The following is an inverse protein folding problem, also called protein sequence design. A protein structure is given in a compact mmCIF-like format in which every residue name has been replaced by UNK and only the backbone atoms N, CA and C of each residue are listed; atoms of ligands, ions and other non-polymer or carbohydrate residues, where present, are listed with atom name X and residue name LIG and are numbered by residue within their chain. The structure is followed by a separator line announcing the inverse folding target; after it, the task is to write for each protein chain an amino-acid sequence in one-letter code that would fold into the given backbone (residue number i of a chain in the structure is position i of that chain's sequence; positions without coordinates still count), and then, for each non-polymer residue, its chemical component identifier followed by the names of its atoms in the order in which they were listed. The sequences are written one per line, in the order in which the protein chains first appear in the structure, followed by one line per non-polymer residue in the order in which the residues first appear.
data_IF_655774026813
#
_entry.id   IF_655774026813
#
_cell.length_a   1.000
_cell.length_b   1.000
_cell.length_c   1.000
_cell.angle_alpha   90.00
_cell.angle_beta   90.00
_cell.angle_gamma   90.00
#
_symmetry.space_group_name_H-M   'P 1'
#
loop_
_entity.id
_entity.type
_entity.pdbx_description
1 polymer ?
#
# COMPACT_ATOMS: atom_id res chain seq x y z
N UNK A 1 -23.44 -9.28 -0.83
CA UNK A 1 -22.97 -8.92 -2.24
C UNK A 1 -21.82 -10.05 -2.41
N UNK A 2 -21.82 -10.44 -3.44
CA UNK A 2 -20.60 -11.68 -4.05
C UNK A 2 -19.93 -10.51 -5.38
N UNK A 3 -18.65 -10.15 -5.70
CA UNK A 3 -18.30 -10.20 -6.66
C UNK A 3 -17.88 -11.53 -7.12
N UNK A 4 -18.24 -11.87 -8.56
CA UNK A 4 -18.35 -13.25 -8.87
C UNK A 4 -18.42 -14.03 -8.15
N UNK A 5 -17.38 -15.06 -7.92
CA UNK A 5 -17.41 -15.69 -6.56
C UNK A 5 -17.39 -15.51 -5.69
N UNK A 6 -16.41 -14.64 -5.43
CA UNK A 6 -16.02 -13.98 -3.67
C UNK A 6 -16.71 -13.20 -3.06
N UNK A 7 -17.21 -14.04 -1.93
CA UNK A 7 -17.47 -12.67 -1.09
C UNK A 7 -17.04 -11.25 -0.44
N UNK A 8 -17.44 -10.42 -0.78
CA UNK A 8 -16.85 -9.18 -1.12
C UNK A 8 -16.26 -8.14 0.54
N UNK A 9 -16.51 -8.93 1.99
CA UNK A 9 -16.31 -8.77 2.61
C UNK A 9 -15.15 -9.45 3.25
N UNK A 10 -14.97 -10.73 3.54
CA UNK A 10 -13.92 -11.20 3.66
C UNK A 10 -12.52 -11.24 2.64
N UNK A 11 -12.80 -10.92 1.65
CA UNK A 11 -11.78 -10.28 0.37
C UNK A 11 -11.17 -8.82 0.69
N UNK A 12 -12.14 -7.76 1.41
CA UNK A 12 -11.50 -6.39 2.00
C UNK A 12 -10.95 -6.62 3.65
N UNK A 13 -11.90 -7.79 4.63
CA UNK A 13 -10.63 -7.44 5.78
C UNK A 13 -9.38 -8.76 5.04
N UNK A 14 -9.18 -9.40 4.28
CA UNK A 14 -7.89 -10.31 3.96
C UNK A 14 -6.43 -9.24 3.65
N UNK A 15 -7.34 -8.33 2.83
CA UNK A 15 -6.68 -6.67 2.39
C UNK A 15 -6.05 -6.14 2.94
N UNK A 16 -6.81 -5.93 3.95
CA UNK A 16 -6.79 -4.83 5.50
C UNK A 16 -5.95 -5.75 6.30
N UNK A 17 -5.99 -7.03 6.65
CA UNK A 17 -5.03 -7.94 7.47
C UNK A 17 -3.14 -8.03 6.52
N UNK A 18 -3.44 -7.66 5.60
CA UNK A 18 -2.05 -7.79 4.50
C UNK A 18 -1.51 -6.63 4.58
N UNK A 19 -2.25 -5.52 4.93
CA UNK A 19 -1.84 -4.13 4.94
C UNK A 19 -1.45 -3.91 5.98
N UNK A 20 -2.09 -4.38 7.67
CA UNK A 20 -1.87 -4.58 8.65
C UNK A 20 -0.70 -5.25 9.05
N UNK A 21 -0.52 -6.50 8.43
CA UNK A 21 0.67 -7.06 8.44
C UNK A 21 1.99 -6.23 8.32
N UNK A 22 1.87 -5.98 6.84
CA UNK A 22 3.02 -5.34 5.82
C UNK A 22 3.43 -3.88 7.17
N UNK A 23 2.48 -3.28 7.52
CA UNK A 23 2.68 -2.46 8.49
C UNK A 23 3.89 -2.21 9.59
N UNK A 24 3.52 -3.44 10.03
CA UNK A 24 3.95 -3.81 11.62
C UNK A 24 5.24 -4.49 11.09
N UNK A 25 5.51 -5.28 10.30
CA UNK A 25 6.85 -5.30 9.44
C UNK A 25 7.85 -4.23 9.39
N UNK A 26 7.17 -3.48 9.14
CA UNK A 26 8.26 -1.86 8.45
C UNK A 26 8.10 -1.16 10.07
N UNK A 27 7.20 -1.28 11.14
CA UNK A 27 7.83 -1.03 12.47
C UNK A 27 8.76 -1.87 13.14
N UNK A 28 8.30 -2.99 12.82
CA UNK A 28 9.11 -3.78 13.51
C UNK A 28 10.73 -3.64 13.57
N UNK A 29 10.81 -3.51 11.76
CA UNK A 29 12.40 -3.31 11.01
C UNK A 29 12.99 -2.19 11.29
N UNK A 30 12.03 -1.08 11.29
CA UNK A 30 12.63 0.53 11.20
C UNK A 30 12.71 1.42 12.24
N UNK A 31 13.74 1.24 12.83
CA UNK A 31 14.52 1.85 14.36
C UNK A 31 14.77 2.71 14.12
N UNK A 32 15.14 3.52 13.12
CA UNK A 32 16.19 4.87 12.66
C UNK A 32 15.66 6.02 12.69
N UNK A 33 14.43 6.61 12.51
CA UNK A 33 13.69 7.65 12.81
C UNK A 33 12.48 7.65 12.97
N UNK A 34 12.01 8.96 13.83
CA UNK A 34 10.24 9.02 13.80
C UNK A 34 9.67 9.01 12.62
N UNK A 35 10.22 10.00 11.90
CA UNK A 35 9.15 10.12 10.76
C UNK A 35 8.95 8.47 10.02
N UNK A 36 10.04 7.40 9.93
CA UNK A 36 9.73 6.85 9.62
C UNK A 36 8.76 5.99 10.00
N UNK A 37 8.42 6.31 11.32
CA UNK A 37 7.69 5.36 12.05
C UNK A 37 6.39 6.02 12.54
N UNK A 38 5.90 7.28 11.97
CA UNK A 38 4.77 7.62 11.98
C UNK A 38 3.99 6.98 10.58
N UNK A 39 4.21 7.27 9.71
CA UNK A 39 3.57 7.01 8.61
C UNK A 39 3.30 5.30 8.01
N UNK A 40 3.44 4.27 8.79
CA UNK A 40 2.97 2.86 8.64
C UNK A 40 2.01 3.12 10.03
N UNK A 41 2.58 3.70 11.05
CA UNK A 41 1.46 3.95 12.05
C UNK A 41 0.20 4.01 11.89
N UNK A 42 -0.06 5.20 10.85
CA UNK A 42 -0.90 6.22 10.25
C UNK A 42 -1.07 4.74 9.37
N UNK A 43 -0.45 4.38 8.44
CA UNK A 43 -0.78 3.22 7.83
C UNK A 43 -1.83 1.83 8.35
N UNK A 44 -1.18 1.75 9.21
CA UNK A 44 -1.94 0.89 10.47
C UNK A 44 -3.60 1.03 11.17
N UNK A 45 -3.18 2.16 11.15
CA UNK A 45 -4.60 2.85 11.79
C UNK A 45 -5.28 3.32 11.10
N UNK A 46 -5.28 3.59 9.42
CA UNK A 46 -6.30 3.23 8.53
C UNK A 46 -6.68 1.82 7.97
N UNK A 47 -5.84 0.78 8.58
CA UNK A 47 -6.76 -0.54 7.67
C UNK A 47 -7.39 -1.14 9.40
N UNK A 48 -7.05 -0.68 10.63
CA UNK A 48 -8.08 -1.11 11.08
C UNK A 48 -8.96 -0.71 11.35
N UNK A 49 -9.06 0.90 10.84
CA UNK A 49 -10.17 2.09 10.97
C UNK A 49 -11.65 1.39 9.77
N UNK A 50 -10.91 0.91 8.25
CA UNK A 50 -11.38 0.01 7.68
C UNK A 50 -11.83 -1.05 7.80
N UNK A 51 -11.61 -1.86 9.03
CA UNK A 51 -12.39 -3.34 9.32
C UNK A 51 -13.27 -2.63 10.36
N UNK A 52 -12.96 -1.56 10.99
CA UNK A 52 -14.36 -1.13 11.89
C UNK A 52 -15.60 -0.72 11.24
N UNK A 53 -14.82 0.08 10.02
CA UNK A 53 -15.86 0.64 9.74
C UNK A 53 -17.40 -0.48 8.85
N UNK A 54 -16.87 -1.60 8.32
CA UNK A 54 -17.02 -2.51 7.81
C UNK A 54 -17.79 -3.19 8.53
N UNK A 55 -17.33 -3.29 9.91
CA UNK A 55 -17.60 -4.34 11.00
C UNK A 55 -19.19 -3.33 10.96
N UNK A 56 -19.46 -2.45 11.90
CA UNK A 56 -20.24 -1.19 12.36
C UNK A 56 -21.42 -1.10 11.21
N UNK A 57 -21.23 -1.28 10.15
CA UNK A 57 -22.11 -1.30 8.66
C UNK A 57 -22.75 0.06 8.62
N UNK A 58 -22.15 1.32 9.42
CA UNK A 58 -22.54 2.30 9.52
C UNK A 58 -22.46 3.14 8.05
N UNK A 59 -23.20 3.93 7.58
CA UNK A 59 -23.13 4.42 6.28
C UNK A 59 -22.53 5.36 6.38
N UNK A 60 -22.40 6.27 7.69
CA UNK A 60 -21.31 7.57 7.63
C UNK A 60 -19.93 7.19 7.53
N UNK A 61 -19.56 6.19 8.30
CA UNK A 61 -18.24 5.44 8.82
C UNK A 61 -17.54 4.67 7.19
N UNK A 62 -18.71 4.30 6.82
CA UNK A 62 -18.11 3.55 5.14
C UNK A 62 -17.76 4.18 4.11
N UNK A 63 -18.63 5.72 3.98
CA UNK A 63 -18.43 6.76 3.00
C UNK A 63 -17.17 7.96 3.85
N UNK A 64 -16.56 7.49 5.02
CA UNK A 64 -15.62 8.30 5.13
C UNK A 64 -14.40 7.03 5.07
N UNK A 65 -14.51 5.75 4.98
CA UNK A 65 -13.73 5.11 4.90
C UNK A 65 -13.54 5.35 3.09
N UNK A 66 -14.43 5.21 2.64
CA UNK A 66 -14.13 5.45 1.19
C UNK A 66 -13.13 6.77 0.64
N UNK A 67 -13.54 7.78 1.45
CA UNK A 67 -12.96 9.35 0.91
C UNK A 67 -11.52 8.72 1.29
N UNK A 68 -11.49 8.79 2.54
CA UNK A 68 -10.18 8.31 3.04
C UNK A 68 -9.31 7.36 1.91
N UNK A 69 -9.88 6.18 1.27
CA UNK A 69 -9.13 5.66 0.56
C UNK A 69 -8.84 6.30 -0.38
N UNK A 70 -9.69 6.80 -1.35
CA UNK A 70 -9.62 7.78 -2.05
C UNK A 70 -8.28 8.79 -1.93
N UNK A 71 -8.23 9.20 -0.94
CA UNK A 71 -7.21 10.46 -0.93
C UNK A 71 -5.93 9.51 -0.31
N UNK A 72 -5.99 8.51 -0.35
CA UNK A 72 -4.79 7.82 -0.23
C UNK A 72 -3.87 7.27 -1.30
N UNK A 73 -5.06 6.79 -2.03
CA UNK A 73 -4.69 6.32 -3.45
C UNK A 73 -3.71 7.86 -4.60
N UNK A 74 -4.71 9.32 -4.59
CA UNK A 74 -4.00 9.74 -5.14
C UNK A 74 -3.18 10.24 -4.49
N UNK A 75 -2.70 10.13 -3.08
CA UNK A 75 -1.44 10.58 -2.54
C UNK A 75 -0.48 9.79 -2.90
N UNK A 76 -0.85 8.25 -3.35
CA UNK A 76 0.47 7.11 -3.42
C UNK A 76 0.76 7.91 -5.09
N UNK A 77 0.39 8.55 -5.79
CA UNK A 77 1.10 9.02 -6.83
C UNK A 77 2.43 9.42 -6.62
N UNK A 78 2.40 10.51 -5.56
CA UNK A 78 3.71 10.69 -5.52
C UNK A 78 5.02 9.69 -5.58
N UNK A 79 4.70 8.97 -4.51
CA UNK A 79 5.70 8.10 -4.22
C UNK A 79 5.69 6.95 -5.37
N UNK A 80 5.03 7.08 -6.04
CA UNK A 80 5.07 6.04 -7.28
C UNK A 80 5.98 7.05 -8.28
N UNK A 81 5.99 8.37 -8.40
CA UNK A 81 6.89 9.27 -9.46
C UNK A 81 7.93 8.97 -8.70
N UNK A 82 8.29 9.55 -7.44
CA UNK A 82 9.96 9.36 -7.03
C UNK A 82 10.63 8.80 -6.55
N UNK A 83 9.77 6.89 -6.43
CA UNK A 83 10.43 6.08 -5.39
C UNK A 83 11.45 5.44 -6.36
N UNK A 84 10.79 4.74 -7.70
CA UNK A 84 11.52 4.08 -8.72
C UNK A 84 12.48 5.01 -9.43
N UNK A 85 12.54 5.92 -9.79
CA UNK A 85 13.73 7.38 -9.63
C UNK A 85 15.08 7.31 -8.33
N UNK A 86 14.74 7.52 -7.13
CA UNK A 86 15.31 7.66 -6.40
C UNK A 86 16.32 6.35 -6.09
N UNK A 87 15.33 5.22 -5.90
CA UNK A 87 16.12 3.63 -6.33
C UNK A 87 17.06 3.60 -7.44
N UNK A 88 16.58 3.42 -8.58
CA UNK A 88 17.44 3.60 -9.60
C UNK A 88 18.63 4.54 -9.46
N UNK A 89 18.66 5.85 -8.96
CA UNK A 89 19.68 6.56 -8.65
C UNK A 89 20.73 6.16 -7.96
N UNK A 90 20.59 5.81 -6.61
CA UNK A 90 20.59 5.19 -5.40
C UNK A 90 21.70 4.10 -5.73
N UNK A 91 21.14 3.29 -6.59
CA UNK A 91 21.95 1.83 -6.84
C UNK A 91 22.85 2.40 -7.92
N UNK A 92 22.35 2.72 -8.92
CA UNK A 92 23.42 3.54 -9.91
C UNK A 92 24.50 4.09 -9.59
N UNK A 93 24.56 5.45 -8.48
CA UNK A 93 25.30 5.84 -7.69
C UNK A 93 26.36 5.44 -6.91
N UNK A 94 26.15 3.70 -6.70
CA UNK A 94 26.93 3.08 -6.24
C UNK A 94 27.10 3.14 -4.56
N UNK A 95 26.36 4.27 -3.94
CA UNK A 95 25.95 4.32 -2.75
C UNK A 95 25.18 3.45 -1.63
N UNK A 96 24.73 2.12 -2.24
CA UNK A 96 24.60 1.12 -1.89
C UNK A 96 26.01 0.40 -1.20
N UNK A 97 27.21 0.29 -1.99
CA UNK A 97 28.11 0.09 -1.43
C UNK A 97 28.02 0.55 0.03
N UNK A 98 28.36 1.55 0.30
CA UNK A 98 28.48 2.59 1.77
C UNK A 98 28.02 1.49 3.12
N UNK A 99 26.47 1.07 2.21
CA UNK A 99 25.75 0.48 3.08
C UNK A 99 25.91 -0.70 3.67
N UNK A 100 27.20 -1.59 3.27
CA UNK A 100 27.51 -2.45 3.64
C UNK A 100 28.67 -2.65 4.61
N UNK A 101 27.73 -2.46 5.56
CA UNK A 101 28.71 -2.15 6.74
C UNK A 101 29.78 -3.03 8.22
N UNK A 102 29.21 -4.02 6.67
CA UNK A 102 29.72 -5.89 7.64
C UNK A 102 30.96 -6.22 6.87
N UNK A 103 31.95 -5.60 6.80
CA UNK A 103 33.05 -5.72 5.41
C UNK A 103 33.18 -7.64 5.52
N UNK A 104 32.15 -8.28 4.90
CA UNK A 104 32.41 -9.81 4.96
C UNK A 104 31.73 -9.86 3.16
N UNK A 105 32.42 -9.48 2.28
CA UNK A 105 32.23 -10.21 1.01
C UNK A 105 30.90 -8.97 0.63
N UNK A 106 31.30 -7.99 0.05
CA UNK A 106 32.16 -7.97 -1.21
C UNK A 106 33.10 -6.85 -1.71
N UNK A 107 34.75 -7.01 -1.70
CA UNK A 107 35.45 -6.45 -2.31
C UNK A 107 35.23 -5.97 -3.91
N UNK A 108 35.28 -5.24 -4.43
CA UNK A 108 34.86 -4.77 -6.14
C UNK A 108 36.20 -4.96 -6.98
N UNK A 109 36.89 -5.19 -6.24
CA UNK A 109 38.65 -5.84 -6.83
C UNK A 109 38.43 -7.19 -7.30
N UNK A 110 37.57 -8.35 -6.77
CA UNK A 110 37.41 -9.37 -6.63
C UNK A 110 36.41 -9.99 -8.06
N UNK A 111 35.49 -9.00 -8.23
CA UNK A 111 34.47 -9.19 -9.35
C UNK A 111 34.58 -8.57 -10.34
N UNK A 112 35.76 -9.17 -11.18
CA UNK A 112 36.11 -8.95 -12.44
C UNK A 112 34.54 -8.12 -13.54
N UNK A 113 34.70 -6.45 -14.07
CA UNK A 113 33.66 -6.05 -14.48
C UNK A 113 32.62 -5.19 -13.86
N UNK A 114 32.39 -5.42 -12.43
CA UNK A 114 31.08 -4.76 -11.73
C UNK A 114 31.34 -3.22 -11.49
N UNK A 115 32.74 -3.26 -12.56
CA UNK A 115 33.21 -1.46 -11.77
C UNK A 115 32.46 -0.65 -13.45
N UNK A 116 32.26 -1.53 -14.04
CA UNK A 116 31.44 -0.58 -15.76
C UNK A 116 30.43 0.30 -15.18
N UNK A 117 30.20 1.38 -15.68
CA UNK A 117 29.44 2.62 -15.33
C UNK A 117 28.02 2.02 -15.93
N UNK A 118 28.23 1.16 -17.57
CA UNK A 118 26.82 0.55 -17.87
C UNK A 118 25.99 -0.81 -17.26
N UNK A 119 27.45 -1.62 -16.40
CA UNK A 119 26.35 -2.25 -15.49
C UNK A 119 25.69 -2.25 -14.04
N UNK A 120 26.26 -0.90 -13.77
CA UNK A 120 25.83 0.14 -12.47
C UNK A 120 24.75 1.00 -13.03
N UNK A 121 24.39 1.49 -14.08
CA UNK A 121 23.23 1.79 -14.50
C UNK A 121 22.35 0.83 -15.41
N UNK A 122 22.49 -0.40 -15.61
CA UNK A 122 21.78 -1.46 -15.80
C UNK A 122 21.05 -2.17 -14.58
N UNK A 123 22.11 -2.18 -13.74
CA UNK A 123 21.29 -2.93 -12.15
C UNK A 123 20.13 -1.94 -11.94
N UNK A 124 20.76 -0.42 -11.96
CA UNK A 124 20.50 0.82 -11.05
C UNK A 124 18.81 1.02 -11.76
N UNK A 125 18.72 0.81 -13.11
CA UNK A 125 17.33 0.76 -14.34
C UNK A 125 16.61 -0.02 -14.06
N UNK A 126 17.04 -1.35 -13.71
CA UNK A 126 16.31 -2.48 -13.31
C UNK A 126 15.54 -2.64 -11.82
N UNK A 127 16.20 -2.18 -10.86
CA UNK A 127 15.64 -2.03 -9.12
C UNK A 127 14.74 -1.27 -9.68
N UNK A 128 14.97 0.34 -10.35
CA UNK A 128 13.91 1.49 -10.58
C UNK A 128 12.64 0.47 -11.12
N UNK A 129 13.02 -0.34 -12.39
CA UNK A 129 11.76 -0.97 -12.72
C UNK A 129 10.90 -1.67 -11.66
N UNK A 130 11.42 -2.72 -10.89
CA UNK A 130 11.26 -3.18 -9.88
C UNK A 130 10.06 -2.67 -9.10
N UNK A 131 10.55 -1.40 -8.51
CA UNK A 131 9.72 -0.57 -7.89
C UNK A 131 8.51 0.09 -8.13
N UNK A 132 9.01 0.20 -9.65
CA UNK A 132 7.62 0.93 -10.06
C UNK A 132 6.94 0.13 -10.03
N UNK A 133 7.03 -1.13 -11.09
CA UNK A 133 5.91 -2.32 -11.06
C UNK A 133 5.50 -2.54 -9.42
N UNK A 134 6.05 -2.79 -8.07
CA UNK A 134 5.54 -3.14 -7.18
C UNK A 134 4.97 -1.84 -6.18
N UNK A 135 5.36 -0.64 -7.01
CA UNK A 135 4.24 0.74 -6.50
C UNK A 135 2.59 0.97 -6.75
N UNK A 136 2.88 0.13 -8.53
CA UNK A 136 1.41 0.11 -9.45
C UNK A 136 1.01 -0.82 -8.58
N UNK A 137 1.36 -2.05 -8.44
CA UNK A 137 0.58 -3.01 -7.97
C UNK A 137 0.03 -2.49 -6.03
N UNK A 138 0.82 -1.80 -5.30
CA UNK A 138 0.34 -1.60 -4.59
C UNK A 138 -0.77 -0.39 -4.33
N UNK A 139 -0.77 0.17 -5.62
CA UNK A 139 -1.68 1.10 -5.73
C UNK A 139 -3.22 0.89 -6.44
N UNK A 140 -2.81 -0.24 -7.47
CA UNK A 140 -4.07 -1.10 -7.80
C UNK A 140 -4.30 -1.90 -6.43
N UNK A 141 -4.07 -2.26 -5.13
CA UNK A 141 -5.04 -2.58 -4.12
C UNK A 141 -5.34 -1.54 -3.44
N UNK A 142 -5.36 -0.59 -3.47
CA UNK A 142 -5.79 0.11 -2.60
C UNK A 142 -6.97 1.21 -3.72
N UNK A 143 -6.80 0.96 -4.74
CA UNK A 143 -7.79 1.00 -5.57
C UNK A 143 -8.81 0.21 -5.58
N UNK A 144 -8.82 -0.81 -5.30
CA UNK A 144 -9.32 -1.80 -5.41
C UNK A 144 -9.99 -2.08 -3.74
N UNK A 145 -9.40 -1.74 -2.99
CA UNK A 145 -9.89 -1.62 -1.62
C UNK A 145 -11.82 -0.70 -1.72
N UNK A 146 -11.06 0.64 -2.52
CA UNK A 146 -11.98 1.67 -2.24
C UNK A 146 -13.38 1.30 -3.27
N UNK A 147 -13.10 0.22 -4.35
CA UNK A 147 -14.36 -0.86 -5.22
C UNK A 147 -14.95 -1.12 -4.24
N UNK A 148 -14.13 -2.09 -3.38
CA UNK A 148 -15.15 -2.41 -2.65
C UNK A 148 -16.00 -1.85 -1.68
N UNK A 149 -15.13 -0.92 -0.96
CA UNK A 149 -15.99 -0.17 -0.11
C UNK A 149 -17.06 0.53 -0.66
N UNK A 150 -16.88 0.98 -1.73
CA UNK A 150 -17.97 1.64 -2.67
C UNK A 150 -19.48 0.54 -2.89
N UNK A 151 -18.67 -0.78 -2.98
CA UNK A 151 -19.47 -1.60 -3.33
C UNK A 151 -20.85 -2.07 -1.79
N UNK A 152 -20.25 -1.75 -0.86
CA UNK A 152 -20.45 -2.25 0.43
C UNK A 152 -21.34 -1.48 0.87
N UNK A 153 -20.79 0.00 0.47
CA UNK A 153 -21.88 1.40 1.13
C UNK A 153 -23.18 1.22 0.46
N UNK A 154 -22.68 0.90 -0.80
CA UNK A 154 -23.97 1.12 -1.92
C UNK A 154 -24.84 0.36 -1.46
N UNK A 155 -24.72 -1.26 -0.92
CA UNK A 155 -25.59 -2.26 -0.26
C UNK A 155 -26.19 -1.53 0.78
N UNK A 156 -25.68 -1.45 2.10
CA UNK A 156 -25.85 -1.17 2.75
C UNK A 156 -26.58 0.51 2.86
N UNK A 157 -26.72 1.43 2.29
CA UNK A 157 -27.58 2.43 1.83
C UNK A 157 -28.92 2.15 1.00
N UNK A 158 -28.79 1.43 0.60
CA UNK A 158 -29.85 0.78 -0.65
C UNK A 158 -30.70 -0.20 0.56
N UNK A 159 -30.27 -0.84 1.28
CA UNK A 159 -31.06 -1.67 3.13
C UNK A 159 -31.31 -0.73 3.50
N UNK A 160 -30.83 0.80 3.99
CA UNK A 160 -31.32 1.53 4.79
C UNK A 160 -32.43 2.30 4.31
N UNK A 161 -32.57 2.74 3.26
CA UNK A 161 -33.13 3.35 2.44
C UNK A 161 -34.62 2.12 2.16
N UNK A 162 -34.64 1.01 1.97
CA UNK A 162 -35.72 -0.17 2.27
C UNK A 162 -36.40 -0.23 3.52
N UNK A 163 -35.65 -0.04 4.57
CA UNK A 163 -36.09 0.18 6.03
C UNK A 163 -36.71 1.33 6.38
N UNK A 164 -36.41 1.93 5.78
CA UNK A 164 -37.11 3.82 6.47
C UNK A 164 -38.50 4.02 5.07
N UNK A 165 -38.25 3.42 3.80
CA UNK A 165 -39.63 3.30 3.61
C UNK A 165 -40.64 2.15 3.57
N UNK A 166 -40.54 1.26 4.23
CA UNK A 166 -41.08 0.61 4.61
C UNK A 166 -42.61 0.68 5.99
N UNK A 167 -41.73 2.29 6.54
CA UNK A 167 -42.49 2.09 7.61
C UNK A 167 -43.61 3.57 7.47
N UNK A 168 -43.71 4.28 6.16
CA UNK A 168 -44.99 4.87 5.90
C UNK A 168 -45.68 4.15 4.61
N UNK A 169 -45.97 3.25 4.55
CA UNK A 169 -47.37 2.52 3.65
C UNK A 169 -48.77 2.86 4.71
N UNK A 170 -49.49 3.51 4.62
CA UNK A 170 -51.13 4.00 5.33
C UNK A 170 -51.74 3.03 6.02
#
# INVERSE_FOLDING_TARGET
MKIGCFPVRPLLYALAVIGILRSGVHIFCGHKTFCQAILPLCYLLFNVFIIFAVYKRDVKSLKWAQRLTLAVSILSVIPFILLPVVTASFIASGEWEKYDMNETHVHPEKYGNLTSPDFRFFIGATAGLIVEAGTAFLIAVELFKYFLITKIWRSEHSLGMMHTSGFDSP
#
